data_IF_257340410949
#
_entry.id   IF_257340410949
#
_cell.length_a   1.000
_cell.length_b   1.000
_cell.length_c   1.000
_cell.angle_alpha   90.00
_cell.angle_beta   90.00
_cell.angle_gamma   90.00
#
_symmetry.space_group_name_H-M   'P 1'
#
loop_
_entity.id
_entity.type
_entity.pdbx_description
1 polymer ?
#
# COMPACT_ATOMS: atom_id res chain seq x y z
N UNK A 1 -10.52 -27.68 38.99
CA UNK A 1 -11.04 -26.43 39.09
C UNK A 1 -9.22 -25.36 39.86
N UNK A 2 -8.75 -26.06 40.22
CA UNK A 2 -7.56 -24.71 41.20
C UNK A 2 -6.68 -24.38 39.93
N UNK A 3 -6.62 -24.65 38.96
CA UNK A 3 -5.71 -23.96 37.94
C UNK A 3 -5.74 -22.74 37.32
N UNK A 4 -7.31 -22.84 37.53
CA UNK A 4 -8.09 -21.09 36.76
C UNK A 4 -7.99 -20.03 37.74
N UNK A 5 -7.98 -20.42 39.06
CA UNK A 5 -7.88 -19.23 40.30
C UNK A 5 -6.29 -18.65 40.19
N UNK A 6 -5.40 -19.61 40.05
CA UNK A 6 -4.28 -19.46 40.12
C UNK A 6 -4.14 -18.45 39.22
N UNK A 7 -3.97 -18.84 37.81
CA UNK A 7 -3.59 -17.60 36.38
C UNK A 7 -4.42 -16.59 37.02
N UNK A 8 -5.47 -16.36 37.22
CA UNK A 8 -6.09 -15.43 37.32
C UNK A 8 -5.81 -14.34 38.51
N UNK A 9 -5.36 -14.78 39.82
CA UNK A 9 -4.32 -14.03 41.05
C UNK A 9 -3.10 -13.79 40.23
N UNK A 10 -2.19 -14.12 39.30
CA UNK A 10 -0.93 -13.68 38.92
C UNK A 10 -1.34 -12.52 37.75
N UNK A 11 -2.29 -12.91 36.92
CA UNK A 11 -2.94 -11.34 36.17
C UNK A 11 -3.27 -10.42 37.04
N UNK A 12 -4.10 -10.72 38.07
CA UNK A 12 -4.34 -9.15 39.13
C UNK A 12 -2.94 -8.40 39.52
N UNK A 13 -2.19 -9.23 39.94
CA UNK A 13 -0.30 -8.66 40.65
C UNK A 13 0.06 -8.23 39.79
N UNK A 14 -0.01 -8.62 38.39
CA UNK A 14 0.96 -8.46 37.17
C UNK A 14 0.29 -7.06 36.59
N UNK A 15 -1.06 -6.97 36.97
CA UNK A 15 -2.35 -5.83 36.30
C UNK A 15 -1.53 -4.76 37.15
N UNK A 16 -1.38 -5.10 38.87
CA UNK A 16 -1.34 -4.17 39.57
C UNK A 16 0.02 -3.60 39.62
N UNK A 17 1.16 -4.57 39.69
CA UNK A 17 2.34 -4.05 38.92
C UNK A 17 3.07 -3.22 37.78
N UNK A 18 1.87 -3.35 36.59
CA UNK A 18 1.62 -2.62 35.73
C UNK A 18 1.25 -0.99 35.95
N UNK A 19 0.16 -1.19 36.72
CA UNK A 19 -0.55 0.11 37.29
C UNK A 19 0.20 0.90 38.09
N UNK A 20 1.43 0.98 38.70
CA UNK A 20 2.20 1.26 39.68
C UNK A 20 3.18 1.87 38.71
N UNK A 21 4.06 0.89 37.79
CA UNK A 21 4.58 1.26 37.07
C UNK A 21 4.40 2.48 35.67
N UNK A 22 3.12 2.10 35.49
CA UNK A 22 2.61 3.37 34.52
C UNK A 22 2.67 4.96 35.40
N UNK A 23 2.26 4.54 36.42
CA UNK A 23 1.69 6.06 36.92
C UNK A 23 3.21 6.54 37.69
N UNK A 24 3.53 5.82 38.48
CA UNK A 24 4.69 5.70 39.98
C UNK A 24 5.90 6.34 38.81
N UNK A 25 6.63 5.29 38.32
CA UNK A 25 8.21 5.56 37.78
C UNK A 25 8.78 7.36 37.13
N UNK A 26 7.73 7.74 36.51
CA UNK A 26 7.65 9.01 35.87
C UNK A 26 7.20 10.13 36.84
N UNK A 27 6.99 10.15 38.16
CA UNK A 27 6.27 10.36 39.14
C UNK A 27 7.71 11.71 39.62
N UNK A 28 7.49 13.50 39.84
CA UNK A 28 8.41 14.29 40.03
C UNK A 28 10.06 13.72 41.03
N UNK A 29 9.69 12.60 42.13
CA UNK A 29 10.26 11.61 43.08
C UNK A 29 10.95 11.01 42.87
N UNK A 30 10.83 10.49 41.53
CA UNK A 30 11.68 9.33 40.70
C UNK A 30 12.59 9.96 40.04
N UNK A 31 13.52 8.94 39.91
CA UNK A 31 15.43 8.94 39.46
C UNK A 31 15.25 9.29 38.12
N UNK A 32 14.07 8.66 37.54
CA UNK A 32 13.98 8.71 36.13
C UNK A 32 13.17 9.58 35.36
N UNK A 33 11.95 10.31 36.04
CA UNK A 33 11.29 11.76 36.04
C UNK A 33 12.72 12.88 36.09
N UNK A 34 13.42 12.38 37.12
CA UNK A 34 14.88 13.93 36.89
C UNK A 34 15.77 13.74 35.43
N UNK A 35 14.92 13.09 34.68
CA UNK A 35 15.83 13.27 33.03
C UNK A 35 14.79 13.62 32.00
N UNK A 36 13.57 13.66 32.80
CA UNK A 36 12.44 14.17 31.46
C UNK A 36 13.01 15.87 30.91
N UNK A 37 13.09 17.04 31.96
CA UNK A 37 13.44 18.09 31.78
C UNK A 37 14.97 17.82 30.70
N UNK A 38 15.62 17.26 30.70
CA UNK A 38 17.11 16.92 30.48
C UNK A 38 16.41 16.79 28.63
N UNK A 39 16.19 15.75 28.41
CA UNK A 39 15.31 15.24 27.22
C UNK A 39 14.81 15.82 26.52
N UNK A 40 13.63 16.68 27.30
CA UNK A 40 12.67 17.37 26.04
C UNK A 40 13.95 18.83 26.14
N UNK A 41 14.33 19.55 26.90
CA UNK A 41 15.11 20.54 26.88
C UNK A 41 16.26 20.42 25.47
N UNK A 42 16.92 19.24 24.65
CA UNK A 42 17.79 18.70 23.87
C UNK A 42 16.65 18.76 22.63
N UNK A 43 15.73 17.59 23.03
CA UNK A 43 15.02 17.19 21.79
C UNK A 43 14.06 18.69 21.43
N UNK A 44 13.73 19.57 22.14
CA UNK A 44 12.81 20.96 21.62
C UNK A 44 13.58 21.44 21.02
N UNK A 45 14.79 21.87 21.36
CA UNK A 45 15.95 22.79 20.73
C UNK A 45 17.43 22.31 20.21
N UNK A 46 16.40 21.62 18.69
CA UNK A 46 17.72 21.19 17.71
C UNK A 46 18.98 22.16 17.35
N UNK A 47 18.53 23.54 17.15
CA UNK A 47 19.39 24.53 16.84
C UNK A 47 20.47 25.33 18.08
N UNK A 48 19.95 24.60 19.18
CA UNK A 48 20.86 24.93 20.47
C UNK A 48 21.49 23.96 20.32
N UNK A 49 21.42 22.93 20.88
CA UNK A 49 22.15 21.18 20.41
C UNK A 49 22.34 20.56 19.40
N UNK A 50 23.09 21.36 18.76
CA UNK A 50 23.98 20.76 17.51
C UNK A 50 24.71 19.70 16.92
N UNK A 51 25.15 18.74 18.38
CA UNK A 51 25.77 17.17 18.33
C UNK A 51 24.71 16.15 18.00
N UNK A 52 25.31 15.75 16.91
CA UNK A 52 24.43 14.59 16.10
C UNK A 52 24.35 13.39 17.38
N UNK A 53 25.34 13.13 18.18
CA UNK A 53 25.70 11.91 18.75
C UNK A 53 24.60 12.19 20.30
N UNK A 54 24.39 13.73 20.64
CA UNK A 54 23.76 13.65 21.47
C UNK A 54 22.19 14.16 21.56
N UNK A 55 22.10 14.00 20.14
CA UNK A 55 20.45 14.62 19.82
C UNK A 55 19.92 12.95 19.26
N UNK A 56 20.87 12.07 18.98
CA UNK A 56 20.54 10.70 18.71
C UNK A 56 20.19 10.29 20.20
N UNK A 57 20.96 10.17 20.92
CA UNK A 57 20.85 9.82 22.02
C UNK A 57 19.77 10.23 22.85
N UNK A 58 19.25 11.51 23.00
CA UNK A 58 18.38 11.82 23.85
C UNK A 58 16.73 11.67 23.24
N UNK A 59 16.62 11.91 21.53
CA UNK A 59 15.73 10.83 20.89
C UNK A 59 15.66 9.85 21.38
N UNK A 60 16.28 8.83 21.50
CA UNK A 60 15.88 7.35 21.64
C UNK A 60 16.12 7.36 23.18
N UNK A 61 16.20 7.87 23.76
CA UNK A 61 15.55 7.73 25.31
C UNK A 61 14.36 8.99 25.42
N UNK A 62 14.65 9.67 24.53
CA UNK A 62 12.91 10.35 25.05
C UNK A 62 11.38 9.21 24.15
N UNK A 63 11.84 8.05 23.54
CA UNK A 63 11.40 7.33 22.93
C UNK A 63 10.90 5.57 23.98
N UNK A 64 12.20 5.73 24.51
CA UNK A 64 12.43 5.30 25.60
C UNK A 64 11.45 4.95 26.95
N UNK A 65 11.19 5.96 27.03
CA UNK A 65 10.75 6.94 28.40
C UNK A 65 8.99 7.10 27.85
N UNK A 66 8.59 7.30 26.60
CA UNK A 66 7.45 7.28 26.33
C UNK A 66 6.88 5.67 26.47
N UNK A 67 7.23 4.74 26.21
CA UNK A 67 6.92 3.69 26.87
C UNK A 67 6.67 3.50 28.06
N UNK A 68 6.87 3.91 28.86
CA UNK A 68 6.58 3.91 30.45
C UNK A 68 5.33 4.23 30.23
N UNK A 69 4.84 5.25 30.11
CA UNK A 69 3.67 5.73 31.01
C UNK A 69 2.55 6.25 29.39
N UNK A 70 1.45 5.28 29.33
CA UNK A 70 0.32 6.14 27.76
C UNK A 70 0.20 8.10 28.38
N UNK A 71 -0.24 8.39 29.70
CA UNK A 71 -0.20 10.01 30.09
C UNK A 71 1.21 10.62 29.46
N UNK A 72 2.43 10.05 29.57
CA UNK A 72 3.30 10.62 28.94
C UNK A 72 3.89 10.18 27.29
N UNK A 73 3.55 9.41 27.32
CA UNK A 73 3.22 9.37 25.20
C UNK A 73 2.57 10.33 24.70
N UNK A 74 1.05 10.27 25.31
CA UNK A 74 0.49 11.08 24.31
C UNK A 74 0.90 12.56 24.54
N UNK A 75 1.41 13.05 25.66
CA UNK A 75 1.72 14.45 26.13
C UNK A 75 3.23 14.81 24.94
N UNK A 76 4.02 13.76 24.34
CA UNK A 76 5.59 13.84 23.68
C UNK A 76 4.66 13.55 22.30
N UNK A 77 4.02 12.81 21.59
CA UNK A 77 3.45 12.28 20.14
C UNK A 77 3.92 13.57 19.29
N UNK A 78 3.32 14.27 19.17
CA UNK A 78 3.94 15.62 18.49
C UNK A 78 5.06 15.81 18.63
N UNK A 79 6.26 15.79 19.55
CA UNK A 79 7.02 16.40 19.41
C UNK A 79 8.06 14.98 18.77
N UNK A 80 7.62 13.71 18.80
CA UNK A 80 8.22 12.31 18.01
C UNK A 80 8.21 12.52 16.63
N UNK A 81 6.82 12.96 16.47
CA UNK A 81 6.31 12.94 14.86
C UNK A 81 7.07 14.10 14.32
N UNK A 82 6.82 15.10 15.07
CA UNK A 82 7.64 16.59 14.23
C UNK A 82 9.10 15.95 14.23
N UNK A 83 9.72 15.86 15.13
CA UNK A 83 11.14 15.19 15.09
C UNK A 83 11.83 13.92 14.09
N UNK A 84 10.76 13.33 13.96
CA UNK A 84 10.50 11.84 12.66
C UNK A 84 10.59 12.83 11.15
N UNK A 85 9.70 13.45 11.64
CA UNK A 85 9.15 14.57 10.26
C UNK A 85 10.58 15.27 9.81
N UNK A 86 10.99 16.21 10.57
CA UNK A 86 11.82 17.32 9.94
C UNK A 86 13.49 17.58 10.72
N UNK A 87 13.19 16.24 11.48
CA UNK A 87 14.75 16.19 11.75
C UNK A 87 16.08 15.94 10.79
N UNK A 88 16.92 16.80 10.68
CA UNK A 88 18.00 16.67 9.43
C UNK A 88 18.87 15.36 9.45
N UNK A 89 19.20 15.14 10.48
CA UNK A 89 19.65 13.72 10.99
C UNK A 89 18.87 12.39 10.57
N UNK A 90 19.26 12.02 10.37
CA UNK A 90 18.89 10.45 9.50
C UNK A 90 19.08 9.64 10.84
N UNK A 91 19.86 9.17 11.75
CA UNK A 91 19.34 8.31 12.84
C UNK A 91 18.94 8.74 13.47
N UNK A 92 18.19 10.06 13.70
CA UNK A 92 17.38 10.65 14.32
C UNK A 92 15.54 10.05 14.10
N UNK A 93 15.93 10.07 12.91
CA UNK A 93 14.34 9.75 12.04
C UNK A 93 14.42 8.25 12.30
N UNK A 94 15.70 7.29 12.10
CA UNK A 94 15.55 6.06 12.47
C UNK A 94 15.40 5.47 13.80
N UNK A 95 15.97 6.16 14.91
CA UNK A 95 15.49 5.88 16.26
C UNK A 95 14.12 6.06 16.58
N UNK A 96 13.71 7.34 15.95
CA UNK A 96 12.14 8.05 16.25
C UNK A 96 10.91 6.54 15.69
N UNK A 97 11.90 6.43 14.40
CA UNK A 97 10.71 5.11 13.36
C UNK A 97 10.82 3.82 14.32
N UNK A 98 11.66 3.53 15.36
CA UNK A 98 11.69 2.17 15.63
C UNK A 98 11.29 2.62 16.82
N UNK A 99 10.91 3.44 17.36
CA UNK A 99 10.57 4.18 18.95
C UNK A 99 8.81 3.98 18.60
N UNK A 100 8.63 4.74 17.24
CA UNK A 100 7.10 4.91 17.36
C UNK A 100 6.16 3.31 16.79
N UNK A 101 7.08 2.33 16.42
CA UNK A 101 6.96 1.39 16.32
C UNK A 101 6.88 0.34 16.97
N UNK A 102 7.64 0.83 18.18
CA UNK A 102 7.02 0.09 19.82
C UNK A 102 6.21 0.63 20.58
N UNK A 103 5.93 1.56 20.26
CA UNK A 103 4.47 2.69 20.68
C UNK A 103 3.56 2.40 19.92
N UNK A 104 3.24 2.07 18.47
CA UNK A 104 2.28 1.80 18.40
C UNK A 104 1.66 0.19 18.63
N UNK A 105 2.94 -0.85 18.99
CA UNK A 105 2.22 -1.95 19.77
C UNK A 105 1.93 -1.61 21.02
N UNK A 106 2.59 -0.91 22.16
CA UNK A 106 1.87 -0.84 23.16
C UNK A 106 1.02 -0.07 23.57
N UNK A 107 0.58 1.33 23.05
CA UNK A 107 -0.51 2.25 23.37
C UNK A 107 -1.14 2.62 21.35
N UNK A 108 -2.04 1.29 21.13
CA UNK A 108 -2.34 1.71 19.68
C UNK A 108 -3.25 2.43 19.25
N UNK A 109 -4.12 2.67 20.48
CA UNK A 109 -5.60 3.67 20.24
C UNK A 109 -4.71 5.14 20.23
N UNK A 110 -2.88 5.66 20.65
CA UNK A 110 -2.33 6.59 20.83
C UNK A 110 -1.46 7.08 19.67
N UNK A 111 -1.29 6.21 19.17
CA UNK A 111 -0.51 5.99 17.45
C UNK A 111 -1.41 5.65 16.47
N UNK A 112 -2.40 5.52 16.58
CA UNK A 112 -3.36 5.51 15.17
C UNK A 112 -3.74 6.42 14.68
N UNK A 113 -3.59 7.69 15.13
CA UNK A 113 -3.93 8.83 14.19
C UNK A 113 -2.61 9.30 13.21
N UNK A 114 -1.50 8.83 14.39
CA UNK A 114 0.11 9.29 13.40
C UNK A 114 0.43 8.41 12.50
N UNK A 115 0.03 6.84 12.13
CA UNK A 115 -0.06 6.15 11.29
C UNK A 115 0.84 6.86 9.85
N UNK A 116 -0.03 7.82 9.33
CA UNK A 116 0.40 8.54 8.22
C UNK A 116 1.52 9.06 8.60
N UNK A 117 2.12 9.40 9.39
CA UNK A 117 3.18 10.14 9.01
C UNK A 117 4.59 8.91 9.12
N UNK A 118 4.35 7.71 9.93
CA UNK A 118 4.88 6.47 10.02
C UNK A 118 5.23 6.06 7.99
N UNK A 119 4.02 5.98 7.73
CA UNK A 119 3.89 4.69 6.00
C UNK A 119 5.10 6.72 5.30
N UNK A 120 4.66 7.88 5.67
CA UNK A 120 5.82 9.00 4.98
C UNK A 120 6.95 8.42 4.89
N UNK A 121 7.36 8.16 5.77
CA UNK A 121 9.16 7.54 6.25
C UNK A 121 9.29 6.55 5.57
N UNK A 122 8.60 5.69 4.59
CA UNK A 122 9.03 4.78 3.20
C UNK A 122 9.49 5.46 2.39
N UNK A 123 9.10 6.57 2.25
CA UNK A 123 9.64 7.35 0.98
C UNK A 123 11.02 8.45 1.65
N UNK A 124 11.10 8.29 2.69
CA UNK A 124 12.43 8.95 3.39
C UNK A 124 13.72 9.19 2.44
N UNK A 125 14.41 10.41 2.21
CA UNK A 125 15.55 11.00 1.23
C UNK A 125 16.62 9.78 1.95
N UNK A 126 16.88 9.50 3.34
CA UNK A 126 17.79 9.02 3.71
C UNK A 126 17.87 7.43 3.44
N UNK A 127 18.56 6.16 2.77
CA UNK A 127 18.29 5.02 2.47
C UNK A 127 17.94 4.16 3.99
N UNK A 128 18.97 4.91 5.26
CA UNK A 128 19.22 4.11 6.23
C UNK A 128 17.81 4.33 7.09
N UNK A 129 16.33 5.26 6.91
CA UNK A 129 15.54 5.66 7.42
C UNK A 129 14.58 5.01 6.56
N UNK A 130 14.91 4.85 5.16
CA UNK A 130 13.76 3.84 4.53
C UNK A 130 13.89 2.35 4.67
N UNK A 131 14.88 2.20 4.93
CA UNK A 131 15.51 0.56 5.21
C UNK A 131 14.36 -0.06 6.90
N UNK A 132 14.65 0.83 7.96
CA UNK A 132 14.39 0.81 9.52
C UNK A 132 13.04 0.67 9.34
N UNK A 133 12.11 2.18 8.04
CA UNK A 133 10.77 2.19 8.15
C UNK A 133 10.19 1.14 7.39
N UNK A 134 10.91 0.13 6.41
CA UNK A 134 10.35 -0.92 6.27
C UNK A 134 10.47 -2.11 6.73
N UNK A 135 11.07 -2.17 7.39
CA UNK A 135 11.18 -3.13 8.58
C UNK A 135 10.06 -2.84 9.58
N UNK A 136 9.84 -1.71 10.43
CA UNK A 136 8.89 -1.27 11.31
C UNK A 136 7.46 -1.88 11.04
N UNK A 137 6.86 -1.18 9.54
CA UNK A 137 6.03 -1.47 8.91
C UNK A 137 5.81 -2.66 8.61
N UNK A 138 6.85 -3.44 7.83
CA UNK A 138 6.61 -4.72 7.51
C UNK A 138 5.87 -5.89 9.01
N UNK A 139 6.28 -5.29 10.12
CA UNK A 139 6.72 -6.03 11.29
C UNK A 139 5.33 -5.95 11.85
N UNK A 140 4.67 -4.43 11.98
CA UNK A 140 3.32 -3.80 12.28
C UNK A 140 2.00 -4.60 11.61
N UNK A 141 2.39 -4.74 10.11
CA UNK A 141 1.16 -5.08 9.19
C UNK A 141 1.10 -6.46 9.55
N UNK A 142 2.58 -7.16 9.81
CA UNK A 142 2.28 -8.42 9.38
C UNK A 142 1.94 -9.13 11.00
N UNK A 143 1.73 -8.49 12.20
CA UNK A 143 0.98 -8.49 13.33
C UNK A 143 -0.04 -8.15 13.38
N UNK A 144 -0.74 -7.40 12.44
CA UNK A 144 -1.82 -6.96 12.25
C UNK A 144 -2.05 -5.19 13.44
N UNK A 145 -0.92 -4.63 13.62
CA UNK A 145 -1.24 -3.88 14.79
C UNK A 145 -1.46 -2.20 14.19
N UNK A 146 -1.26 -2.42 12.45
CA UNK A 146 -1.53 -1.16 11.88
C UNK A 146 -2.30 -1.99 10.30
N UNK A 147 -3.08 -0.72 11.08
CA UNK A 147 -4.35 -1.05 8.89
C UNK A 147 -3.34 -0.65 8.12
N UNK A 148 -4.08 -1.76 6.77
CA UNK A 148 -3.56 -1.34 5.35
C UNK A 148 -4.06 -0.64 4.54
N UNK A 149 -5.22 -0.32 5.14
CA UNK A 149 -6.43 0.56 4.27
C UNK A 149 -5.66 2.33 4.43
N UNK A 150 -5.67 2.29 2.71
CA UNK A 150 -5.29 3.70 3.09
C UNK A 150 -3.53 3.87 2.44
N UNK A 151 -2.71 3.19 2.80
CA UNK A 151 -1.78 4.08 2.94
C UNK A 151 -0.48 2.48 2.20
N UNK A 152 -0.98 1.51 2.18
CA UNK A 152 0.11 0.46 1.51
C UNK A 152 0.62 0.40 0.59
N UNK A 153 0.50 1.17 -1.05
CA UNK A 153 0.92 1.76 -1.60
C UNK A 153 2.68 2.33 -1.25
N UNK A 154 2.31 2.99 -0.08
CA UNK A 154 3.92 3.11 0.06
C UNK A 154 4.48 2.33 0.05
N UNK A 155 4.17 0.91 1.01
CA UNK A 155 4.79 -0.15 0.81
C UNK A 155 5.34 -0.49 -0.07
N UNK A 156 4.49 -0.39 -1.54
CA UNK A 156 5.10 -0.56 -2.86
C UNK A 156 6.07 -0.11 -3.61
N UNK A 157 5.99 1.08 -3.37
CA UNK A 157 6.98 2.16 -3.99
C UNK A 157 8.41 1.56 -3.54
N UNK A 158 8.32 0.67 -2.36
CA UNK A 158 10.19 0.22 -1.85
C UNK A 158 10.66 -0.90 -2.95
N UNK A 159 9.61 -1.60 -3.61
CA UNK A 159 9.62 -2.59 -4.65
C UNK A 159 10.84 -1.74 -5.47
N UNK A 160 10.99 -0.51 -5.89
CA UNK A 160 11.69 0.43 -7.24
C UNK A 160 12.75 1.16 -6.31
N UNK A 161 13.02 0.53 -4.85
CA UNK A 161 13.86 1.41 -4.56
C UNK A 161 15.45 0.84 -5.13
N UNK A 162 16.10 2.34 -5.17
CA UNK A 162 17.87 2.07 -6.01
C UNK A 162 18.56 1.45 -5.04
N UNK A 163 17.96 1.04 -3.50
CA UNK A 163 18.60 -0.08 -2.82
C UNK A 163 18.64 -0.86 -2.84
N UNK A 164 19.36 -2.63 -3.69
CA UNK A 164 18.39 -3.55 -3.98
C UNK A 164 18.08 -4.41 -2.65
N UNK A 165 18.89 -4.23 -1.24
CA UNK A 165 18.16 -4.67 0.04
C UNK A 165 16.61 -4.33 0.04
N UNK A 166 16.46 -3.01 0.62
CA UNK A 166 14.94 -2.36 0.51
C UNK A 166 14.22 -2.82 -0.17
N UNK A 167 14.55 -3.14 -1.69
CA UNK A 167 13.66 -3.83 -3.11
C UNK A 167 13.16 -4.98 -2.22
N UNK A 168 13.88 -6.00 -2.06
CA UNK A 168 14.04 -7.71 -1.34
C UNK A 168 12.98 -7.18 -0.12
N UNK A 169 13.43 -6.54 0.74
CA UNK A 169 12.64 -6.32 1.91
C UNK A 169 10.78 -6.12 1.51
N UNK A 170 10.62 -5.71 0.79
CA UNK A 170 9.38 -4.96 0.35
C UNK A 170 8.95 -6.18 -0.69
N UNK A 171 9.83 -6.71 -1.30
CA UNK A 171 9.29 -8.33 -2.11
C UNK A 171 9.41 -9.74 -1.46
N UNK A 172 9.82 -9.41 0.20
CA UNK A 172 9.37 -10.91 1.04
C UNK A 172 7.99 -9.93 1.76
N UNK A 173 7.86 -8.97 2.01
CA UNK A 173 6.56 -8.22 2.69
C UNK A 173 5.17 -8.69 1.82
N UNK A 174 5.72 -8.25 0.66
CA UNK A 174 4.20 -8.96 -0.25
C UNK A 174 3.85 -10.53 -0.60
N UNK A 175 5.43 -11.13 -0.64
CA UNK A 175 5.67 -12.99 -0.65
C UNK A 175 4.42 -12.93 0.62
N UNK A 176 5.11 -12.38 1.90
CA UNK A 176 4.24 -12.91 3.07
C UNK A 176 2.89 -12.44 3.05
N UNK A 177 2.40 -11.23 2.44
CA UNK A 177 1.14 -10.77 2.64
C UNK A 177 0.16 -12.02 1.50
N UNK A 178 0.88 -12.52 0.36
CA UNK A 178 0.19 -12.97 -0.67
C UNK A 178 -0.60 -14.52 -0.07
N UNK A 179 0.23 -14.69 1.49
CA UNK A 179 -0.34 -15.55 2.09
C UNK A 179 -1.38 -15.94 3.10
N UNK A 180 -1.28 -14.73 3.19
CA UNK A 180 -2.71 -13.86 4.44
C UNK A 180 -4.25 -13.60 3.46
N UNK A 181 -4.85 -14.97 2.99
CA UNK A 181 -5.82 -14.92 2.48
C UNK A 181 -5.80 -14.33 0.99
N UNK A 182 -7.19 -13.58 0.97
CA UNK A 182 -6.96 -12.50 0.11
C UNK A 182 -6.81 -11.19 -0.22
N UNK A 183 -5.66 -10.44 0.70
CA UNK A 183 -4.95 -9.45 1.18
C UNK A 183 -4.72 -9.02 0.03
N UNK A 184 -3.61 -9.21 -0.67
CA UNK A 184 -3.22 -8.29 -2.22
C UNK A 184 -4.46 -7.77 -2.64
N UNK A 185 -5.39 -8.86 -3.21
CA UNK A 185 -6.27 -8.64 -4.14
C UNK A 185 -7.20 -7.70 -3.63
N UNK A 186 -7.45 -7.97 -2.39
CA UNK A 186 -8.46 -6.72 -1.52
C UNK A 186 -7.42 -4.73 -2.14
N UNK A 187 -6.04 -5.08 -1.84
CA UNK A 187 -5.58 -4.05 -1.88
C UNK A 187 -5.20 -3.13 -2.84
N UNK A 188 -5.48 -3.96 -3.83
CA UNK A 188 -5.14 -3.83 -5.56
C UNK A 188 -5.38 -2.63 -6.32
N UNK A 189 -7.16 -2.96 -6.24
CA UNK A 189 -7.78 -1.13 -6.08
C UNK A 189 -6.63 -0.01 -5.46
N UNK A 190 -6.77 -0.06 -4.74
CA UNK A 190 -6.45 0.83 -3.42
C UNK A 190 -4.90 1.72 -3.96
N UNK A 191 -4.18 0.63 -4.54
CA UNK A 191 -2.56 0.80 -4.83
C UNK A 191 -2.35 1.34 -5.72
N UNK A 192 -3.51 1.00 -7.16
CA UNK A 192 -3.74 1.77 -8.30
C UNK A 192 -4.19 2.56 -8.36
N UNK A 193 -4.97 3.28 -7.68
CA UNK A 193 -5.34 4.40 -7.34
C UNK A 193 -4.15 5.48 -6.71
N UNK A 194 -3.68 5.44 -5.73
CA UNK A 194 -2.43 6.17 -5.46
C UNK A 194 -1.70 6.42 -6.07
N UNK A 195 -0.96 5.07 -6.79
CA UNK A 195 0.56 4.94 -7.53
C UNK A 195 0.18 5.74 -8.59
N UNK A 196 -1.16 5.60 -9.64
CA UNK A 196 -1.24 6.42 -10.67
C UNK A 196 -1.87 8.34 -10.20
N UNK A 197 -2.56 8.51 -9.35
CA UNK A 197 -2.36 9.80 -9.05
C UNK A 197 -1.35 10.99 -9.55
N UNK A 198 -1.88 12.01 -10.37
CA UNK A 198 -0.59 12.88 -10.18
C UNK A 198 -0.23 13.84 -9.53
N UNK A 199 -0.49 14.26 -8.20
CA UNK A 199 -0.31 15.29 -7.25
C UNK A 199 0.64 14.04 -6.03
N UNK A 200 0.75 12.51 -6.17
CA UNK A 200 1.92 11.83 -5.21
C UNK A 200 1.87 10.57 -5.73
N UNK A 201 1.49 10.28 -6.81
CA UNK A 201 1.73 9.17 -7.67
C UNK A 201 3.17 8.20 -7.68
N UNK A 202 3.62 7.88 -8.70
CA UNK A 202 4.87 7.55 -9.57
C UNK A 202 5.01 7.61 -10.71
N UNK A 203 5.64 7.43 -11.77
CA UNK A 203 5.92 7.78 -13.04
C UNK A 203 5.29 6.74 -13.71
N UNK A 204 5.09 6.74 -14.96
CA UNK A 204 4.95 5.30 -15.82
C UNK A 204 5.68 4.35 -15.48
N UNK A 205 6.97 4.01 -15.72
CA UNK A 205 7.76 3.01 -15.99
C UNK A 205 8.06 2.34 -14.79
N UNK A 206 8.16 2.99 -13.55
CA UNK A 206 8.01 2.95 -11.81
C UNK A 206 6.60 1.64 -11.53
N UNK A 207 5.22 3.01 -12.23
CA UNK A 207 4.24 2.47 -11.71
C UNK A 207 4.20 0.59 -12.39
N UNK A 208 4.28 0.66 -13.66
CA UNK A 208 4.31 -0.46 -14.44
C UNK A 208 5.14 -1.49 -13.40
N UNK A 209 6.33 -1.22 -13.54
CA UNK A 209 7.48 -1.74 -12.77
C UNK A 209 6.61 -2.93 -11.17
N UNK A 210 6.32 -1.96 -10.83
CA UNK A 210 5.59 -2.24 -9.12
C UNK A 210 4.39 -2.82 -9.45
N UNK A 211 3.64 -2.65 -10.36
CA UNK A 211 2.73 -3.58 -10.73
C UNK A 211 2.45 -4.51 -11.41
N UNK A 212 3.61 -4.82 -12.29
CA UNK A 212 3.92 -6.28 -12.26
C UNK A 212 4.15 -7.24 -11.39
N UNK A 213 4.85 -7.05 -10.35
CA UNK A 213 5.28 -7.60 -9.51
C UNK A 213 3.63 -8.17 -8.55
N UNK A 214 3.12 -6.79 -8.13
CA UNK A 214 2.07 -7.13 -7.22
C UNK A 214 0.36 -8.04 -7.89
N UNK A 215 0.20 -7.64 -9.19
CA UNK A 215 -0.27 -8.69 -10.19
C UNK A 215 0.01 -10.03 -10.08
N UNK A 216 1.39 -10.56 -10.51
CA UNK A 216 1.69 -11.68 -10.20
C UNK A 216 1.31 -12.50 -8.78
N UNK A 217 1.03 -12.39 -8.17
CA UNK A 217 0.50 -12.62 -6.55
C UNK A 217 -0.96 -13.43 -7.12
N UNK A 218 -2.02 -12.49 -8.04
CA UNK A 218 -2.90 -13.13 -8.75
C UNK A 218 -3.11 -14.53 -9.27
N UNK A 219 -3.24 -15.42 -8.84
CA UNK A 219 -3.29 -16.57 -9.47
C UNK A 219 -4.67 -17.37 -9.73
N UNK A 220 -5.52 -17.03 -8.39
CA UNK A 220 -6.47 -17.36 -8.86
C UNK A 220 -7.81 -17.42 -9.84
N UNK A 221 -8.38 -17.83 -10.86
CA UNK A 221 -9.34 -17.78 -11.68
C UNK A 221 -10.13 -16.78 -11.60
N UNK A 222 -11.02 -16.78 -10.46
CA UNK A 222 -12.09 -15.89 -9.96
C UNK A 222 -11.35 -14.78 -9.48
N UNK A 223 -10.63 -14.86 -9.08
CA UNK A 223 -10.20 -13.30 -8.74
C UNK A 223 -9.66 -12.55 -9.57
N UNK A 224 -9.02 -13.02 -10.67
CA UNK A 224 -8.48 -12.69 -12.14
C UNK A 224 -9.74 -11.74 -12.69
N UNK A 225 -11.05 -12.63 -12.78
CA UNK A 225 -12.50 -12.56 -13.35
C UNK A 225 -12.81 -11.15 -13.15
N UNK A 226 -12.58 -10.97 -11.56
CA UNK A 226 -13.50 -9.78 -10.81
C UNK A 226 -12.37 -8.73 -10.48
N UNK A 227 -10.82 -8.92 -11.08
CA UNK A 227 -10.38 -7.52 -11.07
C UNK A 227 -10.67 -6.94 -12.28
N UNK A 228 -10.43 -8.11 -13.43
CA UNK A 228 -10.70 -7.28 -14.90
C UNK A 228 -12.00 -6.13 -14.55
N UNK A 229 -13.03 -7.09 -14.21
CA UNK A 229 -14.58 -6.40 -14.30
C UNK A 229 -14.25 -4.71 -13.19
N UNK A 230 -13.57 -4.94 -12.31
CA UNK A 230 -13.44 -3.78 -11.31
C UNK A 230 -12.45 -2.91 -12.48
N UNK A 231 -11.42 -3.30 -12.69
CA UNK A 231 -10.26 -2.27 -13.87
C UNK A 231 -11.48 -2.29 -14.88
N UNK A 232 -12.00 -2.69 -15.56
CA UNK A 232 -12.89 -1.88 -16.68
C UNK A 232 -13.88 -0.92 -16.10
N UNK A 233 -14.90 -1.29 -15.23
CA UNK A 233 -15.61 -0.08 -14.77
C UNK A 233 -14.94 0.90 -14.11
N UNK A 234 -13.66 1.29 -13.32
CA UNK A 234 -12.84 2.17 -13.32
C UNK A 234 -12.57 2.80 -14.51
N UNK A 235 -12.20 2.92 -15.19
CA UNK A 235 -11.94 3.84 -16.20
C UNK A 235 -12.91 5.05 -16.29
N UNK A 236 -14.59 4.47 -16.47
CA UNK A 236 -15.42 5.57 -15.98
C UNK A 236 -15.03 6.64 -14.86
N UNK A 237 -14.46 6.35 -13.78
CA UNK A 237 -14.35 7.52 -12.61
C UNK A 237 -12.54 7.96 -12.72
N UNK A 238 -12.12 7.34 -13.50
CA UNK A 238 -10.40 7.83 -13.91
C UNK A 238 -10.92 9.36 -14.76
N UNK A 239 -9.86 10.16 -14.27
CA UNK A 239 -9.78 11.31 -14.99
C UNK A 239 -8.86 12.06 -15.56
N UNK A 240 -7.25 10.88 -15.82
CA UNK A 240 -6.78 11.90 -16.58
C UNK A 240 -6.12 10.37 -17.64
N UNK A 241 -5.84 10.89 -18.92
CA UNK A 241 -5.25 10.20 -19.98
C UNK A 241 -4.41 8.77 -19.16
N UNK A 242 -3.05 9.63 -18.21
CA UNK A 242 -2.10 8.79 -17.30
C UNK A 242 -2.72 7.12 -16.68
N UNK A 243 -3.95 7.45 -16.52
CA UNK A 243 -4.37 6.82 -15.62
C UNK A 243 -5.25 5.96 -16.23
N UNK A 244 -5.82 6.23 -17.61
CA UNK A 244 -6.70 5.44 -18.33
C UNK A 244 -5.18 4.35 -19.02
N UNK A 245 -4.01 4.75 -19.16
CA UNK A 245 -3.09 3.48 -19.30
C UNK A 245 -2.30 2.81 -18.14
N UNK A 246 -2.33 3.43 -17.34
CA UNK A 246 -2.25 2.53 -15.96
C UNK A 246 -3.25 1.68 -16.29
N UNK A 247 -4.79 1.97 -15.90
CA UNK A 247 -5.38 0.77 -15.58
C UNK A 247 -5.45 0.07 -17.16
N UNK A 248 -5.49 0.09 -18.09
CA UNK A 248 -4.93 -0.79 -19.41
C UNK A 248 -3.97 -1.56 -19.31
N UNK A 249 -2.34 -0.98 -18.95
CA UNK A 249 -1.54 -2.01 -18.49
C UNK A 249 -1.93 -2.93 -17.14
N UNK A 250 -2.94 -2.81 -16.33
CA UNK A 250 -2.77 -3.35 -15.31
C UNK A 250 -4.08 -4.60 -15.93
N UNK A 251 -4.75 -4.39 -16.61
CA UNK A 251 -5.54 -5.31 -17.23
C UNK A 251 -4.95 -6.14 -18.17
N UNK A 252 -3.75 -5.58 -18.99
CA UNK A 252 -3.11 -6.40 -19.93
C UNK A 252 -2.34 -7.43 -19.07
N UNK A 253 -2.07 -6.94 -17.80
CA UNK A 253 -0.66 -8.08 -16.64
C UNK A 253 -1.35 -9.33 -16.21
N UNK A 254 -2.69 -9.57 -15.88
CA UNK A 254 -3.32 -10.34 -15.66
C UNK A 254 -3.43 -11.23 -16.70
N UNK A 255 -3.51 -12.82 -16.02
CA UNK A 255 -3.14 -13.94 -16.92
C UNK A 255 -4.86 -14.03 -17.31
N UNK A 256 -5.81 -13.12 -18.18
CA UNK A 256 -6.73 -13.53 -18.96
C UNK A 256 -7.09 -14.89 -19.31
N UNK A 257 -8.32 -15.16 -19.00
CA UNK A 257 -9.11 -16.51 -19.64
C UNK A 257 -9.96 -15.88 -20.75
N UNK A 258 -10.90 -16.75 -21.15
CA UNK A 258 -11.77 -16.83 -22.13
C UNK A 258 -13.05 -15.60 -20.86
N UNK A 259 -13.16 -16.21 -20.08
CA UNK A 259 -13.89 -15.62 -19.29
C UNK A 259 -13.59 -14.50 -18.63
N UNK A 260 -12.71 -13.73 -18.37
CA UNK A 260 -11.83 -13.04 -18.41
C UNK A 260 -11.68 -11.86 -19.67
N UNK A 261 -12.03 -12.28 -20.68
CA UNK A 261 -12.52 -11.50 -21.96
C UNK A 261 -13.69 -11.28 -22.29
N UNK A 262 -14.74 -12.38 -21.79
CA UNK A 262 -16.14 -11.90 -21.84
C UNK A 262 -16.24 -10.64 -20.81
N UNK A 263 -15.43 -10.54 -19.64
CA UNK A 263 -15.83 -9.60 -18.87
C UNK A 263 -15.50 -7.90 -19.48
N UNK A 264 -14.53 -8.42 -20.24
CA UNK A 264 -14.33 -7.04 -20.91
C UNK A 264 -15.11 -6.67 -22.05
N UNK A 265 -15.60 -7.38 -22.74
CA UNK A 265 -16.46 -7.10 -23.76
C UNK A 265 -18.17 -6.85 -23.39
N UNK A 266 -18.25 -7.51 -21.54
CA UNK A 266 -19.54 -6.63 -21.25
C UNK A 266 -19.31 -5.39 -20.89
N UNK A 267 -18.13 -4.98 -20.55
CA UNK A 267 -17.51 -3.85 -20.03
C UNK A 267 -17.69 -2.62 -21.08
N UNK A 268 -17.48 -3.09 -22.15
CA UNK A 268 -16.48 -2.65 -23.03
C UNK A 268 -16.89 -0.87 -23.03
N UNK A 269 -18.16 -0.46 -22.93
CA UNK A 269 -18.40 0.62 -22.88
C UNK A 269 -17.73 1.77 -21.45
N UNK A 270 -17.07 1.05 -21.07
CA UNK A 270 -16.48 1.94 -19.58
C UNK A 270 -14.84 2.21 -20.47
N UNK A 271 -14.17 2.01 -21.47
CA UNK A 271 -13.34 2.36 -21.95
C UNK A 271 -13.37 2.02 -23.12
N UNK A 272 -14.03 1.66 -24.05
CA UNK A 272 -14.19 1.91 -25.56
C UNK A 272 -13.62 3.10 -26.14
N UNK A 273 -13.86 4.43 -25.52
CA UNK A 273 -13.92 5.38 -25.87
C UNK A 273 -12.75 6.38 -26.04
N UNK A 274 -12.39 5.52 -25.16
CA UNK A 274 -10.44 5.78 -24.92
C UNK A 274 -9.77 5.10 -25.65
N UNK A 275 -9.86 4.28 -26.58
CA UNK A 275 -8.62 3.23 -27.97
C UNK A 275 -8.61 4.51 -28.43
N UNK A 276 -9.00 4.84 -28.45
CA UNK A 276 -7.70 6.32 -29.63
C UNK A 276 -6.71 6.40 -29.41
N UNK A 277 -6.72 6.51 -27.85
CA UNK A 277 -4.98 6.32 -27.78
C UNK A 277 -4.19 4.85 -27.81
N UNK A 278 -3.27 5.24 -28.20
CA UNK A 278 -2.28 3.93 -28.84
C UNK A 278 -2.08 3.02 -27.67
N UNK A 279 -1.37 3.37 -26.43
CA UNK A 279 -0.93 2.81 -25.35
C UNK A 279 -1.88 2.32 -24.81
N UNK A 280 -3.12 2.20 -25.17
CA UNK A 280 -4.39 1.49 -24.41
C UNK A 280 -4.45 0.52 -25.60
N UNK A 281 -5.22 0.92 -26.71
CA UNK A 281 -5.21 0.35 -27.41
C UNK A 281 -4.13 -1.14 -27.82
N UNK A 282 -3.19 -0.85 -27.62
CA UNK A 282 -1.32 -1.84 -28.15
C UNK A 282 -1.77 -2.60 -26.55
N UNK A 283 -2.02 -2.18 -25.54
CA UNK A 283 -2.00 -3.12 -24.05
C UNK A 283 -3.23 -3.74 -24.01
N UNK A 284 -4.23 -3.90 -24.89
CA UNK A 284 -5.47 -4.77 -25.61
C UNK A 284 -4.74 -5.58 -26.63
N UNK A 285 -4.37 -5.13 -27.44
CA UNK A 285 -4.34 -6.05 -28.71
C UNK A 285 -3.01 -7.30 -27.96
N UNK A 286 -2.12 -6.66 -26.85
CA UNK A 286 -1.48 -7.87 -26.51
C UNK A 286 -1.99 -8.91 -26.20
N UNK A 287 -3.01 -8.60 -24.63
CA UNK A 287 -4.07 -9.41 -24.30
C UNK A 287 -4.43 -10.54 -25.62
N UNK A 288 -5.04 -9.75 -26.70
CA UNK A 288 -5.92 -10.92 -28.04
C UNK A 288 -4.53 -11.89 -28.26
N UNK A 289 -3.14 -11.10 -28.45
CA UNK A 289 -2.20 -12.19 -28.88
C UNK A 289 -1.63 -13.10 -28.19
N UNK A 290 -2.15 -12.75 -26.41
CA UNK A 290 -1.55 -13.86 -25.42
C UNK A 290 -2.97 -15.15 -25.28
N UNK A 291 -3.77 -14.45 -25.60
CA UNK A 291 -5.51 -15.02 -25.71
C UNK A 291 -5.18 -16.48 -26.62
N UNK A 292 -5.11 -15.74 -28.06
CA UNK A 292 -4.78 -16.64 -29.37
C UNK A 292 -4.33 -18.02 -29.38
N UNK A 293 -2.84 -17.20 -28.58
CA UNK A 293 -1.83 -18.66 -28.73
C UNK A 293 -2.18 -19.84 -27.79
N UNK A 294 -3.00 -19.94 -27.24
CA UNK A 294 -3.87 -20.71 -26.25
C UNK A 294 -5.47 -21.30 -26.42
N UNK A 295 -5.80 -20.92 -27.32
CA UNK A 295 -7.63 -20.59 -28.15
C UNK A 295 -7.64 -22.04 -28.61
N UNK A 296 -9.20 -22.36 -28.03
CA UNK A 296 -9.43 -23.73 -28.71
C UNK A 296 -10.47 -23.31 -29.78
N UNK A 297 -10.76 -24.00 -30.69
CA UNK A 297 -11.88 -23.09 -31.88
C UNK A 297 -12.91 -22.35 -31.28
N UNK A 298 -13.66 -22.99 -30.12
CA UNK A 298 -14.42 -22.05 -29.98
C UNK A 298 -14.13 -20.49 -29.08
N UNK A 299 -13.02 -20.18 -28.47
CA UNK A 299 -12.55 -19.51 -27.93
C UNK A 299 -12.01 -18.45 -28.74
N UNK A 300 -11.56 -19.14 -30.18
CA UNK A 300 -11.18 -18.33 -31.16
C UNK A 300 -12.22 -16.84 -31.77
N UNK A 301 -13.35 -17.06 -31.77
CA UNK A 301 -14.30 -16.58 -32.36
C UNK A 301 -14.38 -15.62 -31.68
N UNK A 302 -14.32 -15.40 -30.06
CA UNK A 302 -14.42 -14.19 -28.95
C UNK A 302 -13.52 -13.29 -29.20
N UNK A 303 -12.31 -14.13 -29.06
CA UNK A 303 -11.02 -13.03 -29.23
C UNK A 303 -11.08 -12.37 -30.67
N UNK A 304 -11.47 -12.91 -31.87
CA UNK A 304 -11.58 -11.98 -33.54
C UNK A 304 -12.46 -11.24 -33.30
N UNK A 305 -13.81 -11.86 -32.48
CA UNK A 305 -14.56 -10.19 -32.55
C UNK A 305 -14.02 -9.14 -31.21
N UNK A 306 -13.13 -9.62 -30.15
CA UNK A 306 -13.17 -8.58 -29.18
C UNK A 306 -11.66 -8.01 -30.06
N UNK A 307 -11.15 -8.42 -31.01
CA UNK A 307 -9.89 -7.60 -31.87
C UNK A 307 -10.57 -6.88 -32.51
N UNK A 308 -11.72 -7.26 -33.48
CA UNK A 308 -12.65 -6.35 -34.50
C UNK A 308 -13.08 -5.04 -33.96
N UNK A 309 -13.50 -5.20 -32.88
CA UNK A 309 -14.51 -4.23 -31.85
C UNK A 309 -13.28 -3.11 -31.47
N UNK A 310 -12.17 -3.81 -30.70
CA UNK A 310 -10.75 -3.10 -30.81
C UNK A 310 -10.16 -1.94 -32.14
N UNK A 311 -10.84 -2.90 -33.07
CA UNK A 311 -10.27 -2.28 -34.49
C UNK A 311 -10.90 -0.96 -34.99
N UNK A 312 -11.86 -1.11 -34.90
CA UNK A 312 -12.91 0.02 -35.05
C UNK A 312 -13.08 0.92 -34.59
N UNK A 313 -12.74 0.78 -33.45
CA UNK A 313 -12.81 1.43 -32.15
C UNK A 313 -11.61 2.50 -32.12
N UNK A 314 -10.42 2.29 -32.31
CA UNK A 314 -9.14 2.65 -32.66
C UNK A 314 -9.63 3.28 -33.74
N UNK A 315 -10.08 2.82 -34.87
CA UNK A 315 -9.35 3.64 -36.55
C UNK A 315 -10.98 4.66 -36.60
N UNK A 316 -12.41 4.43 -35.97
CA UNK A 316 -13.44 5.37 -36.37
C UNK A 316 -14.19 6.19 -35.12
N UNK A 317 -13.90 5.83 -34.34
CA UNK A 317 -14.29 6.51 -33.26
C UNK A 317 -15.98 5.40 -32.71
N UNK A 318 -15.88 5.63 -31.33
CA UNK A 318 -17.26 4.73 -30.58
C UNK A 318 -18.20 4.70 -31.25
N UNK A 319 -18.63 5.76 -32.27
CA UNK A 319 -20.09 5.56 -32.48
C UNK A 319 -19.92 4.53 -33.95
N UNK A 320 -18.80 4.18 -34.89
CA UNK A 320 -18.70 3.02 -35.96
C UNK A 320 -19.21 1.67 -34.95
N UNK A 321 -18.68 1.38 -33.11
CA UNK A 321 -18.76 0.20 -32.78
C UNK A 321 -20.74 -0.55 -32.74
N UNK A 322 -21.69 1.13 -32.56
CA UNK A 322 -23.14 0.57 -32.78
C UNK A 322 -23.42 -0.07 -33.66
N UNK A 323 -22.72 0.43 -34.83
CA UNK A 323 -23.10 -0.04 -36.21
C UNK A 323 -22.80 -1.51 -36.59
N UNK A 324 -21.92 -2.15 -35.96
CA UNK A 324 -21.25 -3.27 -36.01
C UNK A 324 -22.62 -4.26 -34.84
N UNK A 325 -22.69 -3.86 -33.85
CA UNK A 325 -23.88 -4.53 -33.46
C UNK A 325 -25.22 -4.86 -34.00
N UNK A 326 -25.33 -3.26 -34.73
CA UNK A 326 -26.72 -3.81 -35.66
C UNK A 326 -26.93 -4.64 -36.99
N UNK A 327 -25.57 -4.06 -37.60
CA UNK A 327 -25.68 -5.13 -38.99
C UNK A 327 -25.47 -6.47 -38.59
N UNK A 328 -24.99 -7.24 -36.99
CA UNK A 328 -24.98 -8.43 -36.67
C UNK A 328 -25.98 -9.12 -36.35
N UNK A 329 -27.21 -8.09 -35.70
CA UNK A 329 -28.37 -8.47 -35.19
C UNK A 329 -29.50 -8.31 -36.34
N UNK A 330 -29.23 -8.04 -37.56
CA UNK A 330 -29.72 -7.86 -38.67
C UNK A 330 -30.06 -9.05 -39.80
N UNK A 331 -28.88 -10.46 -39.22
CA UNK A 331 -29.01 -11.42 -39.93
C UNK A 331 -29.58 -12.71 -39.55
N UNK A 332 -30.53 -12.54 -38.50
CA UNK A 332 -31.13 -13.27 -38.04
C UNK A 332 -32.70 -13.54 -38.04
N UNK A 333 -32.95 -12.16 -38.66
CA UNK A 333 -34.68 -12.19 -39.36
C UNK A 333 -34.46 -12.00 -40.52
N UNK A 334 -35.00 -13.26 -40.80
CA UNK A 334 -35.94 -12.89 -42.22
C UNK A 334 -36.20 -14.54 -42.09
N UNK A 335 -37.27 -14.94 -42.73
CA UNK A 335 -37.79 -15.89 -42.75
C UNK A 335 -37.70 -16.66 -44.30
#
# INVERSE_FOLDING_TARGET
EMGLAGAAADDTEAELIRGICEKELLDGTQVLAAFIPLLLKVCNNPGVYSSPELSAAASLALGKFCMISATFCDSQLRLLFTMLEKSSLPIVRSNLMIATGDLAIRFPNLVDPWTPHLYARLRDPAQQVRKTAGLVMTHLILKDMVKVKGQVSEMAVLLIDPAPQIAALAKNFFNELSHKGNAIYNLLPDIISRLSDPEGGVEEEPFHTIMKQLLSYITKDKQTESLVEKLCQRFRTARTERQYRDLAYCVSQLPLTERGLRKMLDNFDCFGDKLSDESIFSAFLSVVGKLRRGAKPEGKAIIDEFEQKLRVCHTRGLDAVEDLELGQGGSQRAP
#
